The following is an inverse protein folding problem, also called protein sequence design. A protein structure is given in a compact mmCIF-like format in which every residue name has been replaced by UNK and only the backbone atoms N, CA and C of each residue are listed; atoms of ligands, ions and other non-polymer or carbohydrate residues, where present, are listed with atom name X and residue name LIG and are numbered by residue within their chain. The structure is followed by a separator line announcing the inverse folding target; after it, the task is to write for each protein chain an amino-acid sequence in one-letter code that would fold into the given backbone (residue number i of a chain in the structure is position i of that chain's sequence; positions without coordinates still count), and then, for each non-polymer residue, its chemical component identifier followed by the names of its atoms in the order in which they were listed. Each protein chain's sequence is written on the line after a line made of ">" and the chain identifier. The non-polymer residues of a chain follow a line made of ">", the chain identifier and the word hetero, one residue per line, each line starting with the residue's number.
data_IF_057574985876
#
_entry.id   IF_057574985876
#
_cell.length_a   1.000
_cell.length_b   1.000
_cell.length_c   1.000
_cell.angle_alpha   90.00
_cell.angle_beta   90.00
_cell.angle_gamma   90.00
#
_symmetry.space_group_name_H-M   'P 1'
#
loop_
_entity.id
_entity.type
_entity.pdbx_description
1 polymer ?
#
# COMPACT_ATOMS: atom_id res chain seq x y z
N UNK A 1 -15.96 8.19 -1.46
CA UNK A 1 -16.49 9.71 -2.00
C UNK A 1 -15.17 9.98 -3.26
N UNK A 2 -15.28 9.82 -4.01
CA UNK A 2 -14.21 10.01 -5.55
C UNK A 2 -13.47 11.58 -5.05
N UNK A 3 -12.60 11.81 -4.45
CA UNK A 3 -11.23 12.80 -4.08
C UNK A 3 -11.21 13.71 -5.31
N UNK A 4 -11.84 14.90 -5.86
CA UNK A 4 -11.72 15.78 -6.69
C UNK A 4 -10.18 16.04 -6.75
N UNK A 5 -9.36 15.67 -7.79
CA UNK A 5 -8.09 15.99 -8.36
C UNK A 5 -7.84 17.42 -8.10
N UNK A 6 -7.51 17.87 -7.21
CA UNK A 6 -6.83 19.76 -6.95
C UNK A 6 -5.96 19.59 -8.12
N UNK A 7 -6.35 21.16 -9.25
CA UNK A 7 -5.35 21.44 -10.39
C UNK A 7 -4.70 22.48 -10.05
N UNK A 8 -3.24 21.83 -9.92
CA UNK A 8 -2.19 22.15 -8.96
C UNK A 8 -1.76 23.60 -10.14
N UNK A 9 -2.25 24.18 -11.04
CA UNK A 9 -1.82 25.35 -11.57
C UNK A 9 -2.73 26.05 -10.82
N UNK A 10 -4.48 25.71 -10.54
CA UNK A 10 -5.36 26.49 -9.94
C UNK A 10 -4.96 27.10 -8.83
N UNK A 11 -4.33 26.12 -7.93
CA UNK A 11 -3.58 25.98 -6.88
C UNK A 11 -2.40 27.07 -6.32
N UNK A 12 -1.45 26.89 -7.10
CA UNK A 12 -0.59 27.99 -7.64
C UNK A 12 -0.89 29.70 -8.05
N UNK A 13 -2.56 29.66 -8.51
CA UNK A 13 -2.75 30.65 -9.16
C UNK A 13 -1.76 30.92 -10.39
N UNK A 14 -1.49 30.01 -10.97
CA UNK A 14 -0.81 30.26 -12.54
C UNK A 14 -1.71 29.77 -13.65
N UNK A 15 -1.49 30.22 -14.53
CA UNK A 15 -2.28 29.49 -16.09
C UNK A 15 -1.76 28.03 -16.65
N UNK A 16 -2.23 27.20 -17.51
CA UNK A 16 -1.55 26.59 -17.78
C UNK A 16 -0.95 26.69 -18.91
N UNK A 17 0.52 26.29 -19.29
CA UNK A 17 1.62 26.89 -20.19
C UNK A 17 2.53 28.40 -19.49
N UNK A 18 2.22 28.84 -18.13
CA UNK A 18 2.94 28.95 -17.02
C UNK A 18 4.67 29.06 -17.50
N UNK A 19 5.60 30.12 -17.43
CA UNK A 19 6.76 29.67 -17.02
C UNK A 19 7.51 29.35 -16.25
N UNK A 20 8.70 28.71 -15.51
CA UNK A 20 9.36 28.65 -14.60
C UNK A 20 9.03 29.69 -13.73
N UNK A 21 9.77 31.04 -14.43
CA UNK A 21 9.81 31.99 -13.28
C UNK A 21 8.27 32.31 -12.53
N UNK A 22 7.37 32.30 -13.67
CA UNK A 22 6.07 32.94 -12.84
C UNK A 22 5.56 31.69 -11.90
N UNK A 23 5.69 30.36 -12.16
CA UNK A 23 5.65 29.23 -11.26
C UNK A 23 6.11 29.33 -10.04
N UNK A 24 7.70 30.03 -10.03
CA UNK A 24 8.66 29.77 -8.46
C UNK A 24 7.95 31.16 -7.72
N UNK A 25 7.53 32.08 -8.69
CA UNK A 25 7.38 33.94 -8.14
C UNK A 25 5.49 33.43 -7.53
N UNK A 26 4.78 32.86 -8.03
CA UNK A 26 3.62 32.46 -7.44
C UNK A 26 3.68 31.09 -6.03
N UNK A 27 4.20 30.20 -5.96
CA UNK A 27 4.81 29.56 -4.92
C UNK A 27 5.35 30.47 -3.75
N UNK A 28 6.38 31.47 -4.26
CA UNK A 28 7.05 32.50 -3.18
C UNK A 28 6.20 33.28 -2.37
N UNK A 29 5.12 33.92 -3.31
CA UNK A 29 3.78 34.43 -2.82
C UNK A 29 3.17 33.93 -2.14
N UNK A 30 2.50 32.72 -2.35
CA UNK A 30 1.69 31.52 -1.60
C UNK A 30 2.17 30.98 0.15
N UNK A 31 3.47 31.03 -0.48
CA UNK A 31 4.54 30.45 1.31
C UNK A 31 4.15 31.85 1.70
N UNK A 32 4.71 33.18 1.43
CA UNK A 32 4.57 34.18 2.63
C UNK A 32 2.97 34.42 2.69
N UNK A 33 2.05 33.98 1.81
CA UNK A 33 0.82 34.86 3.01
C UNK A 33 0.64 33.34 4.02
N UNK A 34 1.10 32.35 3.87
CA UNK A 34 0.83 31.33 4.55
C UNK A 34 1.84 31.78 5.99
N UNK A 35 2.92 32.31 6.15
CA UNK A 35 3.20 32.60 7.34
C UNK A 35 2.77 34.13 8.05
N UNK A 36 2.02 34.95 7.10
CA UNK A 36 1.34 36.11 7.78
C UNK A 36 0.06 35.47 8.02
N UNK A 37 -0.40 34.46 8.03
CA UNK A 37 -2.26 34.14 8.36
C UNK A 37 -2.08 33.24 9.80
N UNK A 38 -0.97 33.25 10.75
CA UNK A 38 -0.62 32.78 11.92
C UNK A 38 -1.27 33.22 12.76
N UNK A 39 -2.40 34.25 12.67
CA UNK A 39 -2.97 35.13 14.24
C UNK A 39 -4.53 35.05 13.58
N UNK A 40 -5.04 34.23 13.29
CA UNK A 40 -6.50 33.86 13.01
C UNK A 40 -7.31 31.94 13.80
N UNK A 41 -7.66 32.06 14.57
CA UNK A 41 -8.35 30.78 14.90
C UNK A 41 -8.93 30.31 13.58
N UNK A 42 -9.00 29.13 13.37
CA UNK A 42 -9.67 28.64 12.18
C UNK A 42 -10.37 26.87 12.74
N UNK A 43 -11.75 27.55 11.66
CA UNK A 43 -12.62 27.17 11.62
C UNK A 43 -12.45 25.07 11.77
N UNK A 44 -13.19 24.45 12.40
CA UNK A 44 -13.14 23.04 12.47
C UNK A 44 -13.11 22.41 11.07
N UNK A 45 -13.38 23.03 10.37
CA UNK A 45 -13.74 22.40 8.87
C UNK A 45 -12.40 22.38 7.49
N UNK A 46 -11.59 22.91 7.77
CA UNK A 46 -10.63 23.94 6.68
C UNK A 46 -9.42 22.82 7.18
N UNK A 47 -8.65 22.36 5.95
CA UNK A 47 -7.17 21.57 5.91
C UNK A 47 -6.31 22.69 7.08
N UNK A 48 -5.81 22.18 7.92
CA UNK A 48 -4.55 22.65 8.87
C UNK A 48 -3.68 23.89 7.69
N UNK A 49 -2.95 24.36 8.38
CA UNK A 49 -1.88 25.56 7.50
C UNK A 49 -0.55 24.61 7.12
N UNK A 50 -0.70 23.36 8.13
CA UNK A 50 0.73 22.10 7.67
C UNK A 50 0.37 21.45 6.00
N UNK A 51 -0.60 21.10 6.06
CA UNK A 51 -1.37 20.46 5.00
C UNK A 51 -1.28 20.92 3.50
N UNK A 52 -1.80 22.59 3.62
CA UNK A 52 -2.00 23.74 2.91
C UNK A 52 -0.39 23.94 2.23
N UNK A 53 0.36 23.69 3.04
CA UNK A 53 1.69 24.36 2.51
C UNK A 53 2.78 22.75 1.92
N UNK A 54 2.45 21.52 2.58
CA UNK A 54 2.76 20.28 2.30
C UNK A 54 2.08 19.96 0.29
N UNK A 55 0.68 20.18 0.19
CA UNK A 55 0.37 20.55 -1.06
C UNK A 55 0.94 21.31 -1.80
N UNK A 56 0.61 22.91 -1.42
CA UNK A 56 1.31 23.99 -1.85
C UNK A 56 2.95 23.43 -2.43
N UNK A 57 3.28 22.89 -2.05
CA UNK A 57 5.07 21.90 -2.36
C UNK A 57 5.15 20.89 -3.26
N UNK A 58 4.03 19.90 -2.78
CA UNK A 58 4.19 19.15 -4.06
C UNK A 58 3.42 19.44 -5.21
N UNK A 59 2.46 20.71 -5.47
CA UNK A 59 1.97 21.08 -6.86
C UNK A 59 3.80 21.83 -7.44
N UNK A 60 4.36 22.61 -6.24
CA UNK A 60 5.82 23.60 -7.06
C UNK A 60 6.65 22.18 -7.43
N UNK A 61 6.90 21.26 -6.84
CA UNK A 61 7.44 20.28 -7.01
C UNK A 61 7.38 19.04 -8.68
N UNK A 62 6.25 19.58 -8.49
CA UNK A 62 5.20 18.89 -9.86
C UNK A 62 5.55 20.17 -11.63
N UNK A 63 5.18 21.06 -11.11
CA UNK A 63 5.22 22.13 -12.18
C UNK A 63 6.44 22.51 -12.69
N UNK A 64 7.82 22.58 -11.66
CA UNK A 64 8.84 23.09 -11.62
C UNK A 64 9.53 22.18 -12.77
N UNK A 65 9.75 20.84 -12.41
CA UNK A 65 10.49 19.96 -13.34
C UNK A 65 9.58 19.81 -14.47
N UNK A 66 10.47 19.80 -15.58
CA UNK A 66 9.70 19.78 -17.10
C UNK A 66 8.96 18.03 -17.45
N UNK A 67 9.78 17.20 -16.98
CA UNK A 67 9.26 16.15 -16.89
C UNK A 67 8.51 15.56 -16.11
N UNK A 68 8.32 15.94 -15.20
CA UNK A 68 7.18 15.95 -14.11
C UNK A 68 5.87 16.80 -14.59
N UNK A 69 6.00 17.55 -14.63
CA UNK A 69 4.53 18.39 -15.65
C UNK A 69 4.49 18.32 -16.82
N UNK A 70 5.44 17.40 -18.49
CA UNK A 70 4.64 17.13 -19.22
C UNK A 70 3.77 16.17 -18.47
N UNK A 71 4.04 15.09 -17.71
CA UNK A 71 3.13 13.80 -17.32
C UNK A 71 2.40 14.33 -16.46
N UNK A 72 2.31 15.18 -15.46
CA UNK A 72 1.04 15.80 -15.28
C UNK A 72 0.10 16.63 -15.69
N UNK A 73 0.45 17.64 -16.82
CA UNK A 73 0.17 17.73 -18.21
C UNK A 73 -1.01 16.95 -19.09
N UNK A 74 -0.55 16.10 -19.46
CA UNK A 74 -0.75 14.64 -19.97
C UNK A 74 -1.89 13.83 -19.01
N UNK A 75 -2.17 14.10 -17.98
CA UNK A 75 -3.00 13.07 -17.38
C UNK A 75 -4.22 14.40 -17.53
N UNK A 76 -4.16 15.48 -17.09
CA UNK A 76 -4.99 16.67 -17.33
C UNK A 76 -5.39 17.09 -18.37
N UNK A 77 -5.58 16.79 -19.66
CA UNK A 77 -5.61 16.84 -20.69
C UNK A 77 -6.60 15.60 -21.22
N UNK A 78 -6.06 14.73 -20.84
CA UNK A 78 -7.03 13.25 -20.55
C UNK A 78 -8.33 13.95 -19.89
N UNK A 79 -8.38 14.29 -18.75
CA UNK A 79 -9.20 14.68 -17.93
C UNK A 79 -10.56 15.48 -18.89
N UNK A 80 -9.64 16.94 -19.17
CA UNK A 80 -10.50 17.47 -19.97
C UNK A 80 -11.35 17.15 -21.09
N UNK A 81 -11.00 16.11 -21.58
CA UNK A 81 -12.05 15.55 -22.93
C UNK A 81 -13.01 14.35 -22.81
N UNK A 82 -13.37 14.40 -21.16
CA UNK A 82 -14.27 13.98 -20.57
C UNK A 82 -15.47 14.51 -20.07
N UNK A 83 -15.66 15.93 -20.27
CA UNK A 83 -16.61 16.79 -19.77
C UNK A 83 -17.99 16.85 -20.58
N UNK A 84 -19.28 16.52 -19.73
CA UNK A 84 -20.29 15.90 -19.31
C UNK A 84 -20.80 16.97 -20.27
N UNK A 85 -21.55 16.54 -21.82
CA UNK A 85 -22.64 17.52 -21.90
C UNK A 85 -24.06 16.87 -21.71
N UNK A 86 -24.90 18.05 -21.25
CA UNK A 86 -25.93 18.10 -20.69
C UNK A 86 -26.99 17.66 -22.22
N UNK A 87 -27.95 17.17 -21.78
CA UNK A 87 -28.80 16.61 -22.90
C UNK A 87 -30.31 17.70 -22.94
N UNK A 88 -30.08 18.51 -24.46
CA UNK A 88 -31.20 18.79 -24.28
C UNK A 88 -32.46 17.89 -24.49
N UNK A 89 -34.04 18.35 -24.11
CA UNK A 89 -34.89 17.44 -24.31
C UNK A 89 -35.68 17.85 -25.74
N UNK A 90 -35.48 16.47 -26.92
CA UNK A 90 -36.99 17.03 -27.41
C UNK A 90 -36.35 17.76 -28.97
N UNK A 91 -36.03 16.80 -29.74
CA UNK A 91 -36.84 16.47 -31.26
C UNK A 91 -36.76 15.00 -32.18
N UNK A 92 -37.70 15.03 -33.10
CA UNK A 92 -38.58 13.45 -33.92
C UNK A 92 -37.21 12.80 -34.53
N UNK A 93 -36.99 11.70 -35.12
CA UNK A 93 -36.79 10.99 -35.47
C UNK A 93 -36.64 11.06 -37.12
N UNK A 94 -35.49 11.03 -37.70
CA UNK A 94 -35.42 10.95 -39.42
C UNK A 94 -34.09 10.22 -39.59
N UNK A 95 -34.33 9.44 -40.58
CA UNK A 95 -33.26 8.29 -41.16
C UNK A 95 -32.26 9.07 -42.01
N UNK A 96 -31.02 8.78 -41.42
CA UNK A 96 -29.78 9.53 -42.42
C UNK A 96 -28.25 7.75 -42.03
N UNK A 97 -29.12 6.72 -42.84
CA UNK A 97 -28.19 5.74 -43.67
C UNK A 97 -27.46 6.61 -44.76
N UNK A 98 -26.54 7.11 -45.12
CA UNK A 98 -25.45 7.01 -46.17
C UNK A 98 -24.74 8.09 -45.76
N UNK A 99 -23.68 7.01 -44.88
CA UNK A 99 -21.85 7.49 -45.79
C UNK A 99 -21.26 6.70 -44.74
N UNK A 100 -20.75 5.80 -45.17
CA UNK A 100 -19.66 4.74 -44.56
C UNK A 100 -18.25 5.53 -43.85
N UNK A 101 -18.66 6.05 -43.07
CA UNK A 101 -17.10 6.41 -42.24
C UNK A 101 -17.37 5.50 -40.76
N UNK A 102 -16.18 4.58 -41.13
CA UNK A 102 -15.91 3.60 -40.01
C UNK A 102 -15.79 4.43 -38.78
N UNK A 103 -16.79 3.72 -37.67
CA UNK A 103 -16.19 4.55 -36.38
C UNK A 103 -14.68 4.16 -35.97
N UNK A 104 -13.78 4.57 -36.74
CA UNK A 104 -12.08 4.79 -36.03
C UNK A 104 -12.37 5.09 -34.62
N UNK A 105 -13.30 4.74 -33.64
CA UNK A 105 -12.82 4.99 -32.15
C UNK A 105 -11.10 4.67 -32.10
N UNK A 106 -10.51 5.32 -32.40
CA UNK A 106 -8.67 5.35 -32.34
C UNK A 106 -9.08 5.41 -30.93
N UNK A 107 -8.64 4.39 -29.79
CA UNK A 107 -8.40 4.17 -28.30
C UNK A 107 -6.75 4.70 -28.90
N UNK A 108 -6.28 5.32 -28.45
CA UNK A 108 -5.08 6.24 -28.20
C UNK A 108 -3.63 4.67 -27.71
N UNK A 109 -3.17 4.81 -29.16
CA UNK A 109 -2.06 3.35 -29.43
C UNK A 109 -1.00 4.15 -28.80
N UNK A 110 -0.38 4.39 -27.60
CA UNK A 110 0.36 3.79 -26.68
C UNK A 110 0.21 2.47 -26.18
N UNK A 111 0.01 1.61 -26.98
CA UNK A 111 0.04 -0.07 -27.13
C UNK A 111 1.08 -0.27 -26.70
N UNK A 112 1.33 -1.07 -25.74
CA UNK A 112 3.06 -1.67 -25.65
C UNK A 112 3.38 -2.54 -26.59
N UNK A 113 4.20 -2.19 -27.69
CA UNK A 113 4.47 -2.62 -28.74
C UNK A 113 4.75 -4.29 -28.65
N UNK A 114 5.85 -4.37 -26.90
CA UNK A 114 6.16 -5.69 -26.91
C UNK A 114 4.93 -6.50 -26.37
N UNK A 115 3.60 -6.45 -25.98
CA UNK A 115 2.50 -6.91 -25.87
C UNK A 115 2.34 -7.36 -26.70
N UNK A 116 1.56 -6.69 -27.86
CA UNK A 116 1.50 -7.33 -29.00
C UNK A 116 2.25 -7.84 -29.78
N UNK A 117 3.71 -7.79 -29.62
CA UNK A 117 4.51 -8.82 -30.61
C UNK A 117 4.69 -9.81 -30.09
N UNK A 118 4.44 -10.37 -28.25
CA UNK A 118 4.67 -11.17 -28.01
C UNK A 118 3.27 -11.89 -27.89
N UNK A 119 2.31 -11.64 -27.74
CA UNK A 119 0.85 -11.89 -27.66
C UNK A 119 0.34 -11.90 -26.00
N UNK A 120 1.05 -11.06 -25.32
CA UNK A 120 0.80 -10.52 -24.18
C UNK A 120 -0.88 -9.87 -23.84
N UNK A 121 -1.69 -10.69 -22.98
CA UNK A 121 -3.03 -9.57 -22.54
C UNK A 121 -2.71 -9.14 -21.86
N UNK A 122 -1.82 -8.59 -21.06
CA UNK A 122 -1.27 -7.29 -20.42
C UNK A 122 0.06 -7.36 -20.20
N UNK A 123 0.55 -6.46 -19.52
CA UNK A 123 2.16 -6.63 -19.09
C UNK A 123 2.45 -7.71 -17.79
N UNK A 124 3.54 -8.71 -18.11
CA UNK A 124 3.66 -9.98 -17.04
C UNK A 124 4.50 -9.10 -16.23
N UNK A 125 5.70 -7.72 -16.26
CA UNK A 125 6.37 -7.68 -14.96
C UNK A 125 5.62 -6.43 -14.50
N UNK A 126 4.85 -6.04 -14.64
CA UNK A 126 4.11 -4.40 -13.65
C UNK A 126 4.56 -4.39 -12.34
N UNK A 127 4.87 -3.52 -12.15
CA UNK A 127 5.62 -2.94 -10.62
C UNK A 127 4.14 -2.96 -9.44
N UNK A 128 3.11 -2.82 -10.56
CA UNK A 128 1.93 -2.75 -9.55
C UNK A 128 1.49 -3.92 -8.85
N UNK A 129 1.25 -3.80 -7.28
CA UNK A 129 0.83 -5.45 -6.47
C UNK A 129 -0.55 -5.79 -7.38
N UNK A 130 -0.61 -7.26 -7.81
CA UNK A 130 -1.54 -7.67 -8.60
C UNK A 130 -1.64 -9.48 -7.93
N UNK A 131 -2.30 -9.40 -7.10
CA UNK A 131 -3.07 -11.04 -6.43
C UNK A 131 -2.78 -11.87 -7.39
N UNK A 132 -2.90 -11.84 -8.79
CA UNK A 132 -3.17 -13.16 -9.64
C UNK A 132 -1.55 -13.71 -9.95
N UNK A 133 -0.67 -12.86 -9.92
CA UNK A 133 0.80 -12.65 -10.14
C UNK A 133 1.49 -13.19 -8.83
N UNK A 134 0.62 -13.55 -8.05
CA UNK A 134 1.77 -13.67 -6.86
C UNK A 134 2.21 -15.31 -6.64
N UNK A 135 3.28 -15.19 -6.82
CA UNK A 135 4.29 -16.75 -6.82
C UNK A 135 4.47 -17.42 -5.40
N UNK A 136 3.62 -17.96 -5.04
CA UNK A 136 4.71 -18.60 -3.49
C UNK A 136 5.54 -19.78 -3.84
N UNK A 137 7.36 -19.52 -3.89
CA UNK A 137 8.37 -20.49 -4.02
C UNK A 137 7.89 -21.42 -2.39
N UNK A 138 8.67 -22.38 -2.75
CA UNK A 138 8.15 -23.76 -1.39
C UNK A 138 8.43 -22.86 -0.09
N UNK A 139 9.77 -22.11 -0.01
CA UNK A 139 9.86 -21.44 1.58
C UNK A 139 9.09 -19.93 1.39
N UNK A 140 8.29 -19.21 0.61
CA UNK A 140 7.03 -18.78 0.93
C UNK A 140 5.99 -19.38 1.40
N UNK A 141 6.04 -20.85 0.46
CA UNK A 141 4.78 -21.76 1.09
C UNK A 141 4.86 -22.06 3.00
N UNK A 142 6.63 -22.29 3.07
CA UNK A 142 6.92 -23.06 4.26
C UNK A 142 6.33 -22.09 5.56
N UNK A 143 7.10 -20.68 5.17
CA UNK A 143 6.53 -19.38 6.23
C UNK A 143 4.99 -19.66 6.51
N UNK A 144 3.92 -19.25 4.82
CA UNK A 144 2.81 -19.33 5.29
C UNK A 144 2.38 -20.30 6.35
N UNK A 145 2.84 -21.98 6.02
CA UNK A 145 2.21 -22.77 7.23
C UNK A 145 3.05 -22.10 8.45
N UNK A 146 3.75 -22.12 8.77
CA UNK A 146 4.44 -21.35 9.99
C UNK A 146 3.86 -20.56 10.85
N UNK A 147 3.07 -19.45 10.30
CA UNK A 147 2.48 -18.38 10.69
C UNK A 147 0.94 -19.14 10.79
N UNK A 148 0.57 -19.80 10.26
CA UNK A 148 -0.86 -20.35 10.50
C UNK A 148 -0.71 -20.99 11.60
N UNK A 149 0.01 -22.32 11.39
CA UNK A 149 0.42 -23.03 12.94
C UNK A 149 0.73 -22.12 14.15
N UNK A 150 1.70 -20.88 14.00
CA UNK A 150 2.03 -20.22 15.25
C UNK A 150 0.45 -19.32 16.20
N UNK A 151 -0.32 -18.57 15.15
CA UNK A 151 -1.50 -18.58 15.28
C UNK A 151 -2.47 -19.80 15.88
N UNK A 152 -2.44 -20.90 15.21
CA UNK A 152 -3.30 -21.92 15.89
C UNK A 152 -2.54 -22.39 17.40
N UNK A 153 -1.71 -22.37 17.99
CA UNK A 153 -0.74 -22.35 18.91
C UNK A 153 -0.88 -21.50 19.90
N UNK A 154 -1.30 -20.25 19.44
CA UNK A 154 -1.70 -18.85 20.37
C UNK A 154 -0.42 -17.87 20.80
N UNK A 155 0.13 -18.47 19.72
CA UNK A 155 1.63 -17.76 20.24
C UNK A 155 1.61 -16.19 20.13
N UNK A 156 1.89 -15.30 20.96
CA UNK A 156 2.06 -13.82 21.15
C UNK A 156 2.30 -13.39 20.55
N UNK A 157 3.50 -13.37 20.17
CA UNK A 157 3.97 -12.59 19.05
C UNK A 157 4.72 -13.37 17.84
N UNK A 158 4.62 -12.72 16.55
CA UNK A 158 5.52 -12.99 15.27
C UNK A 158 5.81 -12.44 14.60
N UNK A 159 6.84 -12.65 14.20
CA UNK A 159 7.73 -11.55 13.39
C UNK A 159 8.28 -12.20 11.98
N UNK A 160 7.94 -11.52 10.64
CA UNK A 160 8.19 -11.56 9.53
C UNK A 160 9.75 -10.69 8.83
N UNK A 161 10.58 -10.88 8.57
CA UNK A 161 11.46 -9.82 8.23
C UNK A 161 12.13 -9.96 6.88
N UNK A 162 12.58 -9.33 6.19
CA UNK A 162 12.88 -9.43 4.68
C UNK A 162 13.37 -8.59 3.57
N UNK A 163 14.38 -8.35 2.61
CA UNK A 163 14.57 -7.44 2.59
C UNK A 163 13.55 -6.47 1.45
N UNK A 164 13.49 -5.30 0.98
CA UNK A 164 12.55 -4.25 0.35
C UNK A 164 12.44 -5.00 -1.01
N UNK A 165 11.08 -5.59 -1.31
CA UNK A 165 11.17 -6.05 -2.90
C UNK A 165 11.02 -7.83 -3.06
N UNK A 166 10.98 -8.53 -1.78
CA UNK A 166 10.72 -9.59 -1.04
C UNK A 166 9.73 -10.57 -1.50
N UNK A 167 8.35 -9.73 -0.99
CA UNK A 167 7.32 -9.86 -1.27
C UNK A 167 6.50 -10.26 0.04
N UNK A 168 6.86 -9.75 1.24
CA UNK A 168 6.34 -9.49 2.23
C UNK A 168 4.86 -8.93 2.30
N UNK A 169 4.61 -8.11 1.92
CA UNK A 169 3.32 -7.72 1.94
C UNK A 169 2.39 -8.39 1.26
N UNK A 170 2.93 -9.18 -0.15
CA UNK A 170 2.07 -10.08 -0.92
C UNK A 170 1.87 -11.38 -0.69
N UNK A 171 2.91 -12.04 0.57
CA UNK A 171 2.45 -12.90 1.68
C UNK A 171 1.46 -13.00 2.51
N UNK A 172 1.49 -11.12 3.28
CA UNK A 172 0.91 -11.03 4.34
C UNK A 172 -0.45 -11.27 4.01
N UNK A 173 -1.00 -10.49 2.63
CA UNK A 173 -2.12 -10.37 1.78
C UNK A 173 -2.85 -11.89 1.38
N UNK A 174 -2.26 -13.04 1.25
CA UNK A 174 -2.31 -14.49 0.97
C UNK A 174 -2.15 -15.25 2.24
N UNK A 175 -1.54 -14.56 3.18
CA UNK A 175 -1.87 -14.91 4.82
C UNK A 175 -3.52 -14.47 5.20
N UNK A 176 -3.60 -13.80 5.10
CA UNK A 176 -5.22 -13.27 5.39
C UNK A 176 -5.95 -13.80 4.97
N UNK A 177 -5.78 -14.51 3.79
CA UNK A 177 -6.53 -14.81 2.82
C UNK A 177 -7.00 -16.24 3.70
N UNK A 178 -5.70 -16.89 3.92
CA UNK A 178 -5.86 -18.27 4.26
C UNK A 178 -6.55 -18.63 5.73
N UNK A 179 -6.93 -17.44 6.51
CA UNK A 179 -6.94 -17.54 7.99
C UNK A 179 -9.12 -17.53 7.58
N UNK A 180 -9.09 -18.40 8.47
CA UNK A 180 -10.30 -19.00 8.58
C UNK A 180 -11.25 -17.84 9.26
N UNK A 181 -12.87 -17.88 8.93
CA UNK A 181 -13.80 -17.14 9.73
C UNK A 181 -13.58 -16.82 10.90
N UNK A 182 -12.78 -17.88 11.37
CA UNK A 182 -12.64 -17.70 13.15
C UNK A 182 -11.91 -16.48 13.64
N UNK A 183 -11.01 -15.79 12.65
CA UNK A 183 -10.09 -14.82 12.99
C UNK A 183 -10.46 -13.16 12.81
N UNK A 184 -10.62 -12.17 13.81
CA UNK A 184 -10.43 -11.15 13.58
C UNK A 184 -9.15 -10.54 13.51
N UNK A 185 -9.12 -9.90 12.58
CA UNK A 185 -7.88 -9.14 12.36
C UNK A 185 -8.14 -7.63 11.87
N UNK A 186 -7.23 -7.19 12.93
CA UNK A 186 -6.93 -5.45 12.81
C UNK A 186 -5.95 -5.75 12.10
N UNK A 187 -5.59 -5.03 10.52
CA UNK A 187 -4.07 -4.82 9.78
C UNK A 187 -3.95 -3.30 9.60
N UNK A 188 -2.72 -3.03 10.32
CA UNK A 188 -1.75 -1.91 10.22
C UNK A 188 -0.82 -1.42 8.82
N UNK A 189 -1.18 -0.71 8.09
CA UNK A 189 -0.45 -1.08 6.81
C UNK A 189 0.79 0.35 6.85
N UNK A 190 0.26 1.11 7.59
CA UNK A 190 1.84 2.78 7.73
C UNK A 190 1.86 3.08 9.51
N UNK A 191 2.91 2.53 9.83
CA UNK A 191 2.79 2.81 11.38
C UNK A 191 3.83 3.56 11.80
N UNK A 192 3.46 4.48 11.27
CA UNK A 192 3.79 6.21 11.67
C UNK A 192 3.00 6.70 12.43
N UNK A 193 2.31 6.20 13.31
CA UNK A 193 1.70 6.53 14.71
C UNK A 193 2.28 6.63 16.12
N UNK A 194 1.40 7.31 16.81
CA UNK A 194 1.76 7.49 18.08
C UNK A 194 1.29 6.34 18.77
N UNK A 195 1.55 5.78 20.37
CA UNK A 195 0.79 5.14 21.17
C UNK A 195 -1.25 5.50 21.02
N UNK A 196 -1.61 6.12 21.21
CA UNK A 196 -3.01 6.53 21.22
C UNK A 196 -3.71 6.14 19.53
N UNK A 197 -3.02 6.82 18.40
CA UNK A 197 -3.61 6.38 17.50
C UNK A 197 -3.37 5.13 16.93
N UNK A 198 -2.32 4.04 17.55
CA UNK A 198 -2.32 2.72 17.27
C UNK A 198 -3.23 1.80 18.03
N UNK A 199 -3.81 2.47 19.35
CA UNK A 199 -4.95 1.71 19.95
C UNK A 199 -6.40 2.33 19.03
N UNK A 200 -6.39 3.29 18.61
CA UNK A 200 -7.63 4.24 17.68
C UNK A 200 -7.84 2.92 16.89
N UNK A 201 -6.98 3.06 15.97
CA UNK A 201 -6.35 2.46 14.75
C UNK A 201 -6.99 1.10 14.66
N UNK A 202 -6.33 -0.14 16.01
CA UNK A 202 -7.02 -1.34 16.33
C UNK A 202 -8.15 -1.44 16.16
N UNK A 203 -8.80 -0.46 17.18
CA UNK A 203 -9.93 -0.67 17.45
C UNK A 203 -11.01 -0.21 16.52
N UNK A 204 -10.50 0.71 15.71
CA UNK A 204 -11.66 0.96 13.90
C UNK A 204 -11.14 -0.49 13.21
N UNK A 205 -9.90 -0.99 13.14
CA UNK A 205 -9.97 -2.39 11.92
C UNK A 205 -10.87 -3.03 12.70
N UNK A 206 -10.72 -3.44 13.92
CA UNK A 206 -12.35 -4.02 14.83
C UNK A 206 -13.59 -4.10 14.65
N UNK A 207 -13.88 -2.72 13.88
CA UNK A 207 -15.26 -1.84 14.01
C UNK A 207 -15.56 -1.61 15.36
N UNK A 208 -14.55 -1.44 16.13
CA UNK A 208 -15.11 -0.82 17.49
C UNK A 208 -14.67 0.46 17.39
N UNK A 209 -15.90 1.47 18.64
CA UNK A 209 -15.58 2.71 18.82
C UNK A 209 -13.85 3.27 19.25
N UNK A 210 -13.08 3.77 17.94
CA UNK A 210 -11.71 4.13 18.17
C UNK A 210 -11.51 5.88 18.46
N UNK A 211 -12.78 6.48 18.64
CA UNK A 211 -12.42 7.72 18.44
C UNK A 211 -12.20 8.63 20.08
N UNK A 212 -11.61 7.79 20.77
CA UNK A 212 -11.25 8.09 22.79
C UNK A 212 -10.18 9.07 22.08
N UNK A 213 -10.28 9.86 22.88
CA UNK A 213 -8.63 10.83 23.01
C UNK A 213 -8.05 9.75 24.76
N UNK A 214 -8.77 8.98 25.30
CA UNK A 214 -8.52 7.88 27.26
C UNK A 214 -7.85 6.97 25.98
N UNK A 215 -6.22 6.27 26.77
CA UNK A 215 -5.86 5.29 26.05
C UNK A 215 -6.40 4.03 26.84
N UNK A 216 -7.05 4.52 28.22
CA UNK A 216 -7.47 3.30 29.23
C UNK A 216 -8.76 2.89 28.53
N UNK A 217 -10.20 3.98 28.58
CA UNK A 217 -11.05 3.57 27.78
C UNK A 217 -10.59 3.04 26.34
N UNK A 218 -10.11 2.73 25.17
CA UNK A 218 -9.85 2.74 24.47
C UNK A 218 -9.34 0.88 24.81
N UNK A 219 -8.46 1.14 25.12
CA UNK A 219 -8.06 -0.69 25.80
C UNK A 219 -9.04 -1.66 26.32
N UNK A 220 -9.59 -0.34 27.55
CA UNK A 220 -10.96 -0.87 28.44
C UNK A 220 -12.02 -2.03 27.09
N UNK A 221 -12.43 -1.02 26.09
CA UNK A 221 -12.98 -1.34 24.80
C UNK A 221 -12.61 -2.58 24.35
N UNK A 222 -11.36 -2.30 23.50
CA UNK A 222 -10.80 -3.93 23.28
C UNK A 222 -10.59 -4.88 23.90
N UNK A 223 -10.65 -4.57 25.43
CA UNK A 223 -10.29 -6.12 26.46
C UNK A 223 -11.40 -6.54 26.50
N UNK A 224 -12.80 -5.75 26.43
CA UNK A 224 -14.18 -6.40 26.68
C UNK A 224 -14.51 -7.35 25.06
N UNK A 225 -14.08 -6.86 23.92
CA UNK A 225 -14.25 -7.46 22.59
C UNK A 225 -13.66 -8.19 22.45
N UNK A 226 -12.64 -8.26 23.12
CA UNK A 226 -11.40 -9.73 23.17
C UNK A 226 -11.78 -10.71 23.78
N UNK A 227 -12.59 -10.44 25.13
CA UNK A 227 -13.11 -11.26 26.11
C UNK A 227 -14.71 -12.32 25.53
N UNK A 228 -15.61 -11.30 24.64
CA UNK A 228 -16.45 -11.57 24.09
C UNK A 228 -16.07 -12.41 22.78
N UNK A 229 -14.90 -12.40 21.78
CA UNK A 229 -14.42 -12.78 20.43
C UNK A 229 -13.91 -14.40 21.07
N UNK A 230 -13.32 -14.40 22.12
CA UNK A 230 -12.87 -15.71 23.06
C UNK A 230 -14.26 -16.45 23.41
N UNK A 231 -15.22 -15.99 23.46
CA UNK A 231 -16.08 -16.78 24.29
C UNK A 231 -17.11 -17.50 22.91
N UNK A 232 -16.90 -17.19 21.66
CA UNK A 232 -17.21 -17.45 20.63
C UNK A 232 -16.30 -17.98 19.55
N UNK A 233 -15.35 -18.42 20.83
CA UNK A 233 -14.41 -19.37 19.68
C UNK A 233 -13.28 -18.42 18.77
N UNK A 234 -13.58 -17.35 18.71
CA UNK A 234 -13.00 -16.50 17.78
C UNK A 234 -11.67 -15.86 18.34
N UNK A 235 -10.23 -15.98 17.21
CA UNK A 235 -9.13 -15.26 17.75
C UNK A 235 -9.20 -13.66 17.48
N UNK A 236 -8.32 -12.96 17.79
CA UNK A 236 -7.45 -11.69 17.69
C UNK A 236 -6.30 -11.18 17.22
N UNK A 237 -5.98 -11.30 15.74
CA UNK A 237 -4.89 -11.11 15.59
C UNK A 237 -4.87 -9.40 14.98
N UNK A 238 -3.56 -8.89 15.42
CA UNK A 238 -2.83 -7.68 14.83
C UNK A 238 -1.95 -7.80 14.13
N UNK A 239 -2.13 -7.15 12.68
CA UNK A 239 -0.85 -7.48 11.81
C UNK A 239 -0.49 -6.25 11.56
N UNK A 240 1.34 -5.61 11.59
CA UNK A 240 1.73 -4.35 11.45
C UNK A 240 2.50 -5.06 10.07
N UNK A 241 2.64 -3.44 9.35
CA UNK A 241 3.37 -3.82 8.15
C UNK A 241 4.19 -3.08 7.99
N UNK A 242 5.41 -2.90 7.68
CA UNK A 242 6.60 -1.89 8.12
C UNK A 242 7.08 -1.69 9.27
N UNK A 243 7.08 -2.59 10.14
CA UNK A 243 6.88 -2.59 11.60
C UNK A 243 8.61 -1.86 11.86
N UNK A 244 9.27 -1.61 11.44
CA UNK A 244 10.42 -1.27 11.84
C UNK A 244 10.49 0.40 11.65
N UNK A 245 9.20 0.85 10.69
CA UNK A 245 9.18 2.47 11.29
C UNK A 245 8.11 2.68 12.71
N UNK A 246 7.92 1.91 13.36
CA UNK A 246 7.84 2.51 14.65
C UNK A 246 8.31 2.76 15.47
N UNK A 247 7.27 3.44 16.26
CA UNK A 247 8.56 4.10 17.51
C UNK A 247 8.69 3.06 18.24
N UNK A 248 9.91 3.00 19.79
CA UNK A 248 9.98 2.71 20.67
C UNK A 248 8.95 2.43 21.68
N UNK A 249 8.25 3.52 22.00
CA UNK A 249 7.18 3.92 22.88
C UNK A 249 5.65 3.31 22.39
N UNK A 250 5.69 3.11 20.98
CA UNK A 250 4.67 2.30 20.50
C UNK A 250 4.62 0.64 20.23
N UNK A 251 6.37 0.03 20.34
CA UNK A 251 6.53 -1.55 20.30
C UNK A 251 5.85 -1.50 21.80
N UNK A 252 6.38 -0.70 22.76
CA UNK A 252 6.18 -1.09 24.23
C UNK A 252 4.60 -1.19 24.38
N UNK A 253 4.19 -0.41 23.64
CA UNK A 253 2.57 -0.08 24.00
C UNK A 253 2.18 -1.47 23.43
N UNK A 254 2.20 -2.02 22.11
CA UNK A 254 1.77 -3.75 21.55
C UNK A 254 2.73 -4.42 22.83
N UNK A 255 3.60 -4.62 23.47
CA UNK A 255 3.98 -5.63 24.60
C UNK A 255 3.13 -5.37 26.06
N UNK A 256 2.35 -4.06 26.06
CA UNK A 256 1.45 -4.22 27.15
C UNK A 256 0.04 -4.65 26.44
N UNK A 257 -0.21 -4.53 25.19
CA UNK A 257 -1.39 -5.23 25.21
C UNK A 257 -1.15 -6.59 24.85
N UNK A 258 0.03 -7.19 24.63
CA UNK A 258 -0.13 -8.68 24.49
C UNK A 258 0.32 -9.50 25.79
N UNK A 259 -0.48 -8.14 27.31
CA UNK A 259 -0.78 -8.59 28.45
C UNK A 259 -2.18 -8.98 28.71
N UNK A 260 -3.07 -8.59 27.73
CA UNK A 260 -4.52 -9.35 27.55
C UNK A 260 -4.63 -10.27 27.66
N UNK A 261 -5.04 -11.03 28.12
CA UNK A 261 -4.55 -13.05 28.58
C UNK A 261 -6.37 -12.88 29.65
N UNK A 262 -6.24 -14.63 29.40
CA UNK A 262 -7.23 -15.03 30.95
C UNK A 262 -5.99 -15.29 31.61
N UNK A 263 -6.58 -16.61 32.04
CA UNK A 263 -5.85 -17.15 33.39
C UNK A 263 -4.81 -18.14 32.36
N UNK A 264 -5.41 -18.67 31.21
CA UNK A 264 -4.91 -19.73 30.10
C UNK A 264 -4.36 -19.31 29.24
N UNK A 265 -4.58 -18.34 28.34
CA UNK A 265 -4.84 -18.05 27.14
C UNK A 265 -4.39 -16.56 26.79
N UNK A 266 -3.32 -16.09 25.73
CA UNK A 266 -3.55 -15.49 24.99
C UNK A 266 -4.82 -14.81 24.45
N UNK A 267 -5.69 -13.25 24.70
CA UNK A 267 -6.82 -12.93 24.01
C UNK A 267 -6.49 -12.42 22.34
N UNK A 268 -5.05 -11.85 22.50
CA UNK A 268 -4.55 -11.18 21.50
C UNK A 268 -3.33 -11.36 20.75
N UNK A 269 -2.98 -11.96 19.35
CA UNK A 269 -1.94 -12.19 18.73
C UNK A 269 -1.51 -10.70 17.95
N UNK A 270 -0.04 -10.62 18.19
CA UNK A 270 0.62 -9.51 17.21
C UNK A 270 1.25 -9.98 16.20
N UNK A 271 1.76 -9.95 14.77
CA UNK A 271 2.43 -9.99 13.75
C UNK A 271 3.17 -8.81 13.23
N UNK A 272 4.53 -9.15 13.69
CA UNK A 272 5.60 -7.54 13.20
C UNK A 272 5.61 -8.11 11.72
N UNK A 273 5.56 -7.29 10.78
CA UNK A 273 6.33 -7.22 9.57
C UNK A 273 7.26 -6.33 9.55
N UNK A 274 8.37 -6.57 8.80
CA UNK A 274 9.18 -5.59 8.28
C UNK A 274 10.35 -5.63 7.81
N UNK A 275 11.15 -4.79 7.81
CA UNK A 275 12.99 -5.13 6.72
C UNK A 275 13.91 -5.28 7.83
N UNK A 276 14.89 -6.00 7.84
CA UNK A 276 16.00 -6.20 8.31
C UNK A 276 16.29 -5.51 9.68
N UNK A 277 16.42 -3.94 9.43
CA UNK A 277 16.23 -2.83 10.58
C UNK A 277 15.16 -2.96 11.52
N UNK A 278 14.09 -3.80 11.43
CA UNK A 278 13.35 -4.04 12.59
C UNK A 278 13.85 -5.06 13.55
N UNK A 279 15.05 -6.04 13.27
CA UNK A 279 15.68 -6.76 14.37
C UNK A 279 16.72 -5.67 15.28
N UNK A 280 16.77 -4.43 14.19
CA UNK A 280 18.03 -3.38 15.03
C UNK A 280 17.17 -2.49 16.05
N UNK A 281 16.01 -2.25 15.79
CA UNK A 281 14.83 -1.34 16.62
C UNK A 281 14.68 -2.36 17.88
N UNK A 282 14.53 -3.41 17.61
CA UNK A 282 14.18 -4.57 18.55
C UNK A 282 15.41 -4.99 19.88
N UNK A 283 16.54 -4.43 18.72
CA UNK A 283 17.60 -4.86 20.05
C UNK A 283 18.08 -3.73 20.89
N UNK A 284 17.53 -2.96 21.05
CA UNK A 284 17.40 -1.79 22.09
C UNK A 284 16.87 -1.61 23.54
N UNK A 285 17.80 -1.63 24.41
CA UNK A 285 17.75 -1.95 25.41
C UNK A 285 16.27 -1.95 26.17
N UNK A 286 15.32 -0.92 25.87
CA UNK A 286 14.12 -0.60 26.23
C UNK A 286 13.07 -2.02 26.12
N UNK A 287 13.21 -2.55 24.75
CA UNK A 287 12.63 -3.54 23.96
C UNK A 287 13.31 -5.06 24.24
N UNK A 288 13.97 -5.06 25.37
CA UNK A 288 14.33 -6.81 25.98
C UNK A 288 13.34 -7.44 26.02
N UNK A 289 12.20 -6.87 26.41
CA UNK A 289 11.22 -7.24 27.36
C UNK A 289 9.77 -8.23 25.84
N UNK A 290 9.86 -7.22 24.91
CA UNK A 290 9.23 -7.53 23.66
C UNK A 290 9.95 -8.59 23.07
N UNK A 291 11.09 -8.32 23.00
CA UNK A 291 12.28 -9.42 22.01
C UNK A 291 12.14 -10.61 22.56
N UNK A 292 11.69 -10.76 24.21
CA UNK A 292 11.49 -12.57 24.79
C UNK A 292 10.49 -12.82 24.26
N UNK A 293 9.14 -11.98 24.26
CA UNK A 293 8.13 -12.65 23.75
C UNK A 293 7.52 -12.62 22.21
N UNK A 294 8.51 -12.49 21.84
CA UNK A 294 8.72 -13.15 20.11
C UNK A 294 8.71 -14.39 19.61
N UNK A 295 8.16 -15.33 19.73
CA UNK A 295 8.40 -16.52 20.20
C UNK A 295 8.40 -17.16 18.71
N UNK A 296 8.13 -16.79 17.56
CA UNK A 296 8.10 -17.27 16.47
C UNK A 296 9.15 -16.18 15.42
N UNK A 297 9.93 -16.52 14.78
CA UNK A 297 11.18 -15.42 13.85
C UNK A 297 11.44 -15.90 12.28
N UNK A 298 10.82 -15.31 11.37
CA UNK A 298 10.71 -16.04 10.14
C UNK A 298 11.38 -14.75 9.47
N UNK A 299 12.57 -15.16 8.40
CA UNK A 299 12.87 -13.99 7.33
C UNK A 299 13.16 -14.74 6.21
N UNK A 300 12.11 -13.72 5.16
CA UNK A 300 12.24 -14.07 3.79
C UNK A 300 13.33 -13.44 2.80
N UNK A 301 14.18 -14.63 2.27
CA UNK A 301 15.12 -14.55 1.74
C UNK A 301 14.73 -14.63 0.43
N UNK A 302 15.64 -13.58 -0.49
CA UNK A 302 15.53 -13.52 -1.87
C UNK A 302 14.99 -15.18 -2.69
N UNK A 303 14.43 -15.14 -4.13
CA UNK A 303 14.53 -15.96 -4.55
C UNK A 303 15.78 -16.27 -5.10
N UNK A 304 15.82 -18.25 -5.26
CA UNK A 304 17.37 -18.43 -5.27
C UNK A 304 17.12 -18.71 -7.09
N UNK A 305 17.69 -19.28 -8.04
CA UNK A 305 17.83 -18.86 -9.27
C UNK A 305 16.83 -20.14 -9.91
N UNK A 306 16.59 -21.43 -9.56
CA UNK A 306 15.19 -21.90 -10.12
C UNK A 306 14.22 -21.42 -9.68
N UNK A 307 14.01 -20.84 -8.23
CA UNK A 307 12.77 -19.79 -7.82
C UNK A 307 12.40 -18.74 -8.99
N UNK A 308 13.44 -17.85 -9.34
CA UNK A 308 13.84 -16.81 -10.04
C UNK A 308 13.02 -17.31 -11.28
N UNK A 309 13.71 -18.75 -11.97
CA UNK A 309 12.86 -19.05 -13.05
C UNK A 309 11.77 -19.70 -13.22
N UNK A 310 11.36 -20.20 -11.78
CA UNK A 310 9.64 -20.37 -11.68
C UNK A 310 9.08 -19.16 -11.35
N UNK A 311 9.90 -18.21 -11.09
CA UNK A 311 9.00 -16.53 -10.43
C UNK A 311 8.86 -16.06 -12.38
N UNK A 312 9.66 -15.94 -12.73
CA UNK A 312 9.08 -15.82 -14.29
C UNK A 312 8.25 -16.14 -15.03
N UNK A 313 8.68 -17.42 -15.11
CA UNK A 313 7.49 -18.41 -15.95
C UNK A 313 6.13 -18.16 -15.49
N UNK A 314 6.17 -18.32 -14.01
CA UNK A 314 4.35 -18.06 -13.53
C UNK A 314 4.09 -16.91 -13.87
N UNK A 315 4.87 -15.78 -14.06
CA UNK A 315 4.00 -14.11 -14.36
C UNK A 315 3.76 -14.27 -15.99
N UNK A 316 4.40 -14.59 -16.49
CA UNK A 316 4.47 -15.27 -18.46
C UNK A 316 2.93 -16.08 -18.56
N UNK A 317 3.39 -16.86 -18.13
CA UNK A 317 1.73 -18.01 -17.57
C UNK A 317 0.46 -16.96 -17.82
N UNK A 318 0.67 -16.33 -16.50
CA UNK A 318 -0.39 -14.94 -16.33
C UNK A 318 -1.09 -14.44 -17.23
N UNK A 319 0.21 -13.75 -17.47
CA UNK A 319 0.14 -12.30 -18.92
C UNK A 319 -0.44 -12.91 -20.38
N UNK A 320 0.32 -14.60 -20.70
CA UNK A 320 -0.11 -15.38 -21.86
C UNK A 320 -1.29 -15.15 -22.27
N UNK A 321 -1.79 -14.51 -23.28
CA UNK A 321 -2.85 -14.75 -24.16
C UNK A 321 -2.80 -16.33 -25.25
N UNK A 322 -2.44 -15.88 -26.35
CA UNK A 322 -2.30 -16.74 -27.14
C UNK A 322 -0.88 -17.07 -27.33
N UNK A 323 0.19 -16.17 -26.95
CA UNK A 323 1.96 -16.22 -26.77
C UNK A 323 2.01 -17.51 -26.12
N UNK A 324 3.31 -18.14 -26.87
CA UNK A 324 4.55 -18.73 -26.03
C UNK A 324 5.90 -17.88 -26.03
N UNK A 325 6.22 -17.33 -24.93
CA UNK A 325 7.32 -16.78 -24.34
C UNK A 325 7.89 -17.77 -23.80
N UNK A 326 9.03 -17.81 -23.74
CA UNK A 326 10.41 -18.70 -22.93
C UNK A 326 11.70 -17.34 -22.36
N UNK A 327 12.06 -17.06 -21.42
CA UNK A 327 13.36 -17.35 -21.22
C UNK A 327 14.38 -18.21 -21.33
N UNK A 328 15.38 -18.36 -22.08
CA UNK A 328 16.60 -18.68 -22.31
C UNK A 328 17.04 -18.97 -20.79
N UNK A 329 17.95 -20.18 -20.46
CA UNK A 329 18.78 -20.01 -19.67
C UNK A 329 19.46 -19.34 -19.13
N UNK A 330 20.25 -18.80 -19.90
CA UNK A 330 21.58 -17.51 -19.99
C UNK A 330 20.52 -16.38 -19.40
N UNK A 331 19.64 -16.14 -20.13
CA UNK A 331 18.60 -14.56 -19.63
C UNK A 331 18.16 -15.07 -18.24
N UNK A 332 17.74 -16.06 -17.68
CA UNK A 332 16.94 -15.94 -16.37
C UNK A 332 18.32 -16.12 -15.29
N UNK A 333 19.25 -16.77 -15.81
CA UNK A 333 20.90 -16.20 -15.16
C UNK A 333 21.03 -15.10 -15.34
N UNK A 334 21.04 -14.29 -16.01
CA UNK A 334 21.31 -12.59 -16.13
C UNK A 334 20.27 -11.89 -15.31
N UNK A 335 19.33 -12.43 -15.65
CA UNK A 335 18.35 -11.77 -14.54
C UNK A 335 18.33 -11.89 -12.84
N UNK A 336 18.70 -12.93 -12.83
CA UNK A 336 19.17 -13.72 -11.44
C UNK A 336 19.84 -12.74 -11.40
N UNK A 337 21.44 -12.61 -11.67
CA UNK A 337 22.81 -12.36 -11.42
C UNK A 337 22.30 -10.64 -10.92
N UNK A 338 21.75 -10.21 -11.70
CA UNK A 338 21.21 -8.40 -11.92
C UNK A 338 19.91 -8.24 -10.60
N UNK A 339 19.00 -9.15 -10.60
CA UNK A 339 18.14 -8.98 -9.29
C UNK A 339 18.34 -9.10 -8.00
N UNK A 340 19.07 -10.25 -8.23
CA UNK A 340 20.13 -10.76 -6.62
C UNK A 340 18.64 -11.67 -6.34
N UNK A 341 17.72 -12.39 -7.08
CA UNK A 341 16.39 -12.99 -6.79
C UNK A 341 15.32 -12.39 -6.05
N UNK A 342 15.67 -10.92 -5.54
CA UNK A 342 14.23 -9.80 -5.12
C UNK A 342 13.02 -9.34 -6.26
N UNK A 343 12.09 -10.53 -5.92
CA UNK A 343 10.70 -9.83 -7.13
C UNK A 343 10.48 -8.77 -7.68
N UNK A 344 10.76 -7.93 -6.64
CA UNK A 344 10.51 -6.45 -7.40
C UNK A 344 12.17 -5.70 -8.32
N UNK A 345 13.14 -6.21 -8.39
CA UNK A 345 13.91 -6.07 -8.96
C UNK A 345 13.96 -7.00 -10.55
N UNK A 346 13.64 -8.40 -10.45
CA UNK A 346 13.43 -9.05 -11.29
C UNK A 346 12.01 -8.63 -12.31
N UNK A 347 11.48 -7.60 -11.76
CA UNK A 347 10.75 -7.14 -12.69
C UNK A 347 10.76 -5.52 -13.11
N UNK A 348 11.87 -5.74 -12.79
CA UNK A 348 12.59 -4.11 -13.23
C UNK A 348 13.47 -4.54 -14.54
N UNK A 349 14.37 -5.29 -14.36
CA UNK A 349 14.99 -6.07 -15.48
C UNK A 349 14.63 -6.65 -16.84
#
# INVERSE_FOLDING_TARGET
>A
MITEVQDYYQLLGVQHGATQKEIDLAYQKLISQFDSSERKPVSVDQPTLKERIEVAQEAYDTLSHEQKREAYDAVIEVKKGHGVSEKPQGAKSGPLKFLGIKDNSRKSKHQNVYQDFFGFSEKPFDLTPDPKYLYLSPKHKEVLAHLVYGLQENNGFLKIIGEVGTGKTMICRSFLRELRADFNIAYIFNPCINELELLQTINAELGLPGKSKSKKKLVDVLNRFLLEERAKGHRVVVIIDEAQDLATNVLEQLRLLSNLETDTEKLIQIVLIGQPELDKVLAKDGLRQLRQRITIKWELLPLNLEETRGYIQHRLNVALGKGKVRFSRQAVEMVYRYSRGIPRMINVV
#
